data_IF_368620583575
#
_entry.id   IF_368620583575
#
_cell.length_a   1.000
_cell.length_b   1.000
_cell.length_c   1.000
_cell.angle_alpha   90.00
_cell.angle_beta   90.00
_cell.angle_gamma   90.00
#
_symmetry.space_group_name_H-M   'P 1'
#
loop_
_entity.id
_entity.type
_entity.pdbx_description
1 polymer ?
#
# COMPACT_ATOMS: atom_id res chain seq x y z
N UNK A 1 -9.30 -7.33 16.15
CA UNK A 1 -9.53 -5.90 14.81
C UNK A 1 -8.37 -6.17 13.94
N UNK A 2 -8.50 -6.02 12.97
CA UNK A 2 -7.20 -5.83 12.25
C UNK A 2 -7.49 -4.45 11.27
N UNK A 3 -6.41 -4.02 11.10
CA UNK A 3 -6.19 -3.21 10.45
C UNK A 3 -6.37 -3.60 8.73
N UNK A 4 -7.46 -2.44 8.31
CA UNK A 4 -7.60 -2.38 6.55
C UNK A 4 -6.94 -1.05 5.94
N UNK A 5 -6.15 -1.51 4.78
CA UNK A 5 -5.79 -0.50 3.93
C UNK A 5 -6.59 -0.09 2.64
N UNK A 6 -6.42 1.59 2.85
CA UNK A 6 -7.10 1.76 1.30
C UNK A 6 -6.47 2.86 0.35
N UNK A 7 -6.17 2.85 -1.07
CA UNK A 7 -5.73 3.90 -1.45
C UNK A 7 -6.15 5.07 -1.63
N UNK A 8 -5.88 6.22 -1.38
CA UNK A 8 -6.32 7.82 -1.03
C UNK A 8 -5.41 8.26 -2.50
N UNK A 9 -6.37 9.58 -2.38
CA UNK A 9 -6.01 10.26 -3.90
C UNK A 9 -5.43 11.72 -3.68
N UNK A 10 -4.62 12.15 -4.52
CA UNK A 10 -5.05 14.12 -4.64
C UNK A 10 -4.93 14.15 -5.73
N UNK A 11 -6.22 15.43 -6.08
CA UNK A 11 -7.22 15.40 -5.60
C UNK A 11 -8.08 14.37 -4.71
N UNK A 12 -8.50 14.38 -3.62
CA UNK A 12 -9.41 13.61 -3.31
C UNK A 12 -10.61 13.53 -4.04
N UNK A 13 -10.88 11.98 -4.44
CA UNK A 13 -12.13 11.77 -5.51
C UNK A 13 -12.38 10.47 -5.52
N UNK A 14 -12.77 9.81 -4.26
CA UNK A 14 -13.73 8.70 -4.06
C UNK A 14 -15.22 9.01 -3.89
N UNK A 15 -15.36 8.11 -5.10
CA UNK A 15 -17.04 8.59 -5.27
C UNK A 15 -18.00 6.96 -5.43
N UNK A 16 -18.90 7.25 -5.00
CA UNK A 16 -20.06 5.85 -5.29
C UNK A 16 -19.79 4.67 -6.12
N UNK A 17 -19.26 4.85 -6.97
CA UNK A 17 -18.98 3.84 -8.09
C UNK A 17 -17.55 3.46 -7.44
N UNK A 18 -16.58 4.00 -6.68
CA UNK A 18 -15.39 2.65 -6.20
C UNK A 18 -16.21 1.82 -5.46
N UNK A 19 -16.97 2.51 -4.67
CA UNK A 19 -17.55 2.17 -3.15
C UNK A 19 -17.92 0.59 -3.90
N UNK A 20 -18.98 0.69 -4.75
CA UNK A 20 -19.76 -0.24 -5.37
C UNK A 20 -19.26 -1.50 -5.72
N UNK A 21 -18.02 -1.48 -6.92
CA UNK A 21 -17.17 -2.13 -7.48
C UNK A 21 -15.89 -2.33 -6.18
N UNK A 22 -15.70 -2.12 -4.97
CA UNK A 22 -14.37 -2.07 -4.27
C UNK A 22 -13.64 -3.59 -4.51
N UNK A 23 -14.42 -4.51 -5.04
CA UNK A 23 -13.80 -5.70 -5.00
C UNK A 23 -12.65 -5.85 -6.30
N UNK A 24 -12.73 -4.74 -7.16
CA UNK A 24 -11.89 -4.61 -8.16
C UNK A 24 -10.53 -3.94 -7.87
N UNK A 25 -11.02 -3.20 -6.92
CA UNK A 25 -10.10 -1.63 -6.59
C UNK A 25 -9.50 -1.74 -4.94
N UNK A 26 -9.85 -2.67 -4.14
CA UNK A 26 -9.60 -3.00 -2.75
C UNK A 26 -8.13 -3.79 -2.61
N UNK A 27 -7.35 -3.67 -2.00
CA UNK A 27 -6.57 -4.04 -1.18
C UNK A 27 -6.64 -5.14 -0.23
N UNK A 28 -6.12 -6.36 -0.07
CA UNK A 28 -6.20 -7.41 1.04
C UNK A 28 -5.43 -6.91 2.32
N UNK A 29 -6.10 -7.27 3.78
CA UNK A 29 -5.61 -7.00 4.56
C UNK A 29 -4.00 -7.75 4.99
N UNK A 30 -3.89 -9.04 4.20
CA UNK A 30 -2.31 -9.68 3.99
C UNK A 30 -1.34 -8.74 2.97
N UNK A 31 -1.74 -7.78 1.99
CA UNK A 31 -1.11 -6.76 1.56
C UNK A 31 -0.80 -5.86 2.78
N UNK A 32 -1.65 -5.20 3.35
CA UNK A 32 -1.31 -4.24 4.04
C UNK A 32 -0.55 -4.92 5.26
N UNK A 33 -0.61 -6.16 5.78
CA UNK A 33 0.32 -6.63 6.50
C UNK A 33 2.09 -6.77 5.66
N UNK A 34 1.71 -7.12 4.86
CA UNK A 34 3.38 -7.03 4.15
C UNK A 34 3.93 -5.63 3.96
N UNK A 35 2.93 -4.61 3.82
CA UNK A 35 3.55 -3.35 3.90
C UNK A 35 3.66 -2.54 5.34
N UNK A 36 3.29 -2.71 5.94
CA UNK A 36 2.87 -2.27 7.10
C UNK A 36 4.13 -3.10 8.32
N UNK A 37 4.63 -4.54 8.19
CA UNK A 37 5.42 -5.30 9.14
C UNK A 37 7.04 -5.20 8.23
N UNK A 38 7.17 -3.52 8.66
CA UNK A 38 9.14 -2.99 8.39
C UNK A 38 9.57 -3.04 9.99
N UNK A 39 10.52 -3.85 10.20
CA UNK A 39 11.37 -3.48 11.20
C UNK A 39 12.56 -3.08 10.82
N UNK A 40 12.79 -2.36 11.53
CA UNK A 40 14.51 -1.17 11.11
C UNK A 40 15.82 -2.29 10.58
N UNK A 41 16.73 -2.38 10.00
CA UNK A 41 17.73 -3.51 10.10
C UNK A 41 17.47 -5.10 9.90
N UNK A 42 16.17 -5.11 9.79
CA UNK A 42 15.38 -6.22 9.06
C UNK A 42 15.05 -6.59 7.16
N UNK A 43 16.03 -7.29 7.01
CA UNK A 43 15.65 -7.86 5.40
C UNK A 43 13.69 -8.68 5.42
N UNK A 44 12.67 -7.99 5.68
CA UNK A 44 11.31 -8.30 5.22
C UNK A 44 10.93 -9.09 3.90
N UNK A 45 9.70 -9.58 3.62
CA UNK A 45 9.35 -10.17 2.79
C UNK A 45 9.18 -9.02 1.55
N UNK A 46 8.47 -7.80 1.73
CA UNK A 46 8.45 -7.17 1.00
C UNK A 46 10.12 -6.35 0.25
N UNK A 47 11.18 -6.17 1.22
CA UNK A 47 12.25 -6.16 0.43
C UNK A 47 13.21 -7.51 -0.41
N UNK A 48 12.71 -8.48 0.07
CA UNK A 48 12.87 -9.63 -0.33
C UNK A 48 11.94 -9.44 -2.11
N UNK A 49 11.12 -9.89 -2.02
CA UNK A 49 10.59 -9.69 -3.37
C UNK A 49 11.24 -8.44 -4.33
N UNK A 50 11.21 -6.86 -3.64
CA UNK A 50 12.13 -6.03 -4.24
C UNK A 50 13.31 -6.63 -5.11
N UNK A 51 13.77 -7.44 -4.15
CA UNK A 51 15.14 -7.79 -4.47
C UNK A 51 15.20 -8.63 -5.49
N UNK A 52 14.04 -9.86 -6.05
CA UNK A 52 13.55 -10.85 -6.47
C UNK A 52 13.22 -9.92 -8.05
N UNK A 53 12.44 -9.12 -7.68
CA UNK A 53 12.09 -8.71 -9.24
C UNK A 53 12.85 -6.98 -9.68
N UNK A 54 13.91 -6.75 -8.93
CA UNK A 54 14.71 -5.66 -8.86
C UNK A 54 14.10 -4.58 -9.17
N UNK A 55 13.03 -4.25 -8.40
CA UNK A 55 12.38 -3.00 -8.40
C UNK A 55 12.65 -2.00 -6.94
N UNK A 56 12.39 -0.90 -6.96
CA UNK A 56 12.69 0.23 -6.06
C UNK A 56 11.54 0.20 -5.27
N UNK A 57 11.03 -0.10 -4.17
CA UNK A 57 10.13 -0.15 -3.34
C UNK A 57 9.57 1.00 -2.66
N UNK A 58 10.99 1.61 -2.60
CA UNK A 58 10.70 2.87 -1.93
C UNK A 58 9.77 4.21 -2.13
N UNK A 59 8.66 4.10 -3.04
CA UNK A 59 7.71 4.73 -3.09
C UNK A 59 6.70 4.32 -1.90
N UNK A 60 5.99 2.63 -2.07
CA UNK A 60 5.29 1.87 -1.41
C UNK A 60 5.58 2.35 0.48
N UNK A 61 6.94 2.10 0.65
CA UNK A 61 7.43 2.73 1.78
C UNK A 61 6.87 3.89 2.45
N UNK A 62 7.41 5.18 1.27
CA UNK A 62 6.90 6.76 1.57
C UNK A 62 5.36 6.55 1.97
N UNK A 63 4.73 5.92 1.29
CA UNK A 63 2.90 5.95 0.90
C UNK A 63 2.37 5.82 2.39
N UNK A 64 3.20 4.51 3.19
CA UNK A 64 2.85 4.49 4.43
C UNK A 64 2.93 5.88 5.64
N UNK A 65 3.78 6.35 5.12
CA UNK A 65 4.22 7.71 5.42
C UNK A 65 2.83 8.70 5.96
N UNK A 66 2.16 8.15 5.22
CA UNK A 66 0.92 9.30 5.04
C UNK A 66 0.00 9.34 6.67
N UNK A 67 0.21 10.84 7.02
CA UNK A 67 -0.42 11.06 8.18
C UNK A 67 -1.82 10.72 8.17
N UNK A 68 -2.85 10.11 9.20
CA UNK A 68 -4.04 9.68 9.53
C UNK A 68 -4.74 11.41 9.39
N UNK A 69 -5.88 11.18 8.96
CA UNK A 69 -6.75 12.44 8.84
C UNK A 69 -7.14 12.73 10.24
N UNK A 70 -6.72 13.80 11.23
CA UNK A 70 -7.28 14.07 12.34
C UNK A 70 -7.88 15.35 12.63
N UNK A 71 -8.03 16.07 13.23
CA UNK A 71 -8.37 17.56 13.85
C UNK A 71 -7.57 18.14 14.26
N UNK A 72 -7.22 19.22 14.15
CA UNK A 72 -6.06 19.89 14.82
C UNK A 72 -5.37 19.63 15.82
N UNK A 73 -6.60 19.78 16.65
CA UNK A 73 -6.13 19.45 18.61
C UNK A 73 -5.79 17.93 18.54
N UNK A 74 -6.20 17.33 17.97
CA UNK A 74 -5.33 15.38 17.57
C UNK A 74 -4.16 15.48 17.08
N UNK A 75 -3.60 16.55 15.77
CA UNK A 75 -2.74 16.19 15.74
C UNK A 75 -1.54 17.34 16.38
N UNK A 76 -1.48 18.41 16.97
CA UNK A 76 -1.05 18.84 18.26
C UNK A 76 -1.04 17.40 19.89
N UNK A 77 -1.63 17.02 19.55
CA UNK A 77 -1.64 16.09 20.77
C UNK A 77 -0.66 14.54 20.38
N UNK A 78 -0.73 14.06 19.14
CA UNK A 78 0.01 13.13 18.98
C UNK A 78 1.52 13.52 18.00
N UNK A 79 1.31 14.42 17.57
CA UNK A 79 2.61 15.25 16.86
C UNK A 79 3.61 16.18 17.20
N UNK A 80 2.74 16.90 18.23
CA UNK A 80 2.85 18.22 18.86
C UNK A 80 4.66 17.92 19.42
N UNK A 81 5.33 18.97 19.53
CA UNK A 81 6.40 19.07 20.22
C UNK A 81 5.96 19.94 21.69
N UNK A 82 7.00 20.25 22.78
CA UNK A 82 6.71 20.94 23.75
C UNK A 82 7.06 22.37 23.01
N UNK A 83 6.00 23.21 23.25
CA UNK A 83 6.39 24.38 23.30
C UNK A 83 6.11 25.18 21.36
N UNK A 84 5.59 23.86 20.68
CA UNK A 84 5.24 23.84 19.31
C UNK A 84 3.82 24.52 19.34
N UNK A 85 3.50 25.78 18.00
CA UNK A 85 2.55 26.36 18.33
C UNK A 85 1.52 25.49 17.14
N UNK A 86 0.36 25.35 17.02
CA UNK A 86 -0.98 24.38 16.41
C UNK A 86 -0.23 24.78 14.63
N UNK A 87 -0.01 26.03 14.29
CA UNK A 87 0.44 25.90 13.06
C UNK A 87 1.72 25.91 12.96
N UNK A 88 2.86 25.73 13.37
CA UNK A 88 3.71 24.38 13.29
C UNK A 88 3.66 23.46 13.00
N UNK A 89 2.86 22.91 13.89
CA UNK A 89 2.38 21.16 13.61
C UNK A 89 1.32 20.77 12.60
N UNK A 90 0.48 22.16 12.13
CA UNK A 90 0.03 21.91 10.95
C UNK A 90 0.56 21.92 9.42
N UNK A 91 1.70 22.93 9.60
CA UNK A 91 2.51 23.18 8.68
C UNK A 91 3.41 21.81 8.50
N UNK A 92 3.98 21.10 9.16
CA UNK A 92 4.83 19.86 9.43
C UNK A 92 4.06 18.64 9.13
N UNK A 93 2.70 18.44 9.50
CA UNK A 93 1.39 17.67 8.78
C UNK A 93 1.42 17.60 7.80
N UNK A 94 1.44 19.04 6.95
CA UNK A 94 0.82 19.33 5.36
C UNK A 94 2.25 18.92 4.51
N UNK A 95 3.60 19.01 5.00
CA UNK A 95 4.65 18.49 4.76
C UNK A 95 4.95 16.99 4.60
N UNK A 96 4.89 16.00 5.64
CA UNK A 96 4.76 14.91 5.43
C UNK A 96 3.57 14.27 4.32
N UNK A 97 2.39 14.94 4.86
CA UNK A 97 1.44 14.69 3.77
C UNK A 97 1.64 14.63 2.43
N UNK A 98 2.42 15.60 1.93
CA UNK A 98 3.15 16.28 0.44
C UNK A 98 4.11 15.06 -0.04
N UNK A 99 5.24 15.01 1.27
CA UNK A 99 6.11 13.77 1.34
C UNK A 99 6.09 12.46 0.97
N UNK A 100 4.52 12.15 1.21
CA UNK A 100 4.52 10.61 1.34
C UNK A 100 3.47 10.41 0.27
N UNK A 101 3.19 11.48 -0.58
CA UNK A 101 2.16 11.52 -1.81
C UNK A 101 2.99 10.53 -2.83
N UNK A 102 2.77 9.58 -3.56
CA UNK A 102 3.49 9.17 -5.19
C UNK A 102 2.73 9.99 -6.60
N UNK A 103 3.42 10.13 -7.34
CA UNK A 103 2.61 10.25 -8.69
C UNK A 103 2.24 8.94 -8.89
N UNK A 104 1.02 8.81 -9.80
CA UNK A 104 0.44 7.30 -10.06
C UNK A 104 1.36 7.02 -11.32
N UNK A 105 2.24 7.57 -11.90
CA UNK A 105 3.07 7.24 -13.31
C UNK A 105 3.93 6.19 -12.01
N UNK A 106 4.76 6.91 -11.35
CA UNK A 106 5.64 6.18 -10.50
C UNK A 106 5.25 5.06 -9.58
N UNK A 107 4.34 4.91 -9.24
CA UNK A 107 3.13 3.85 -8.67
C UNK A 107 3.38 2.49 -9.35
N UNK A 108 2.43 3.23 -10.27
CA UNK A 108 1.99 2.26 -11.47
C UNK A 108 3.43 1.60 -11.77
N UNK A 109 4.71 2.38 -12.30
CA UNK A 109 5.46 1.46 -12.93
C UNK A 109 5.72 0.16 -12.11
N UNK A 110 5.83 0.97 -10.76
CA UNK A 110 6.59 0.03 -9.78
C UNK A 110 5.81 -1.09 -9.65
N UNK A 111 4.69 -1.43 -9.61
CA UNK A 111 3.63 -2.45 -9.35
C UNK A 111 3.53 -3.15 -10.92
N UNK A 112 4.05 -2.70 -11.69
CA UNK A 112 3.95 -3.66 -13.00
C UNK A 112 5.23 -3.87 -12.91
N UNK A 113 6.58 -3.67 -12.25
CA UNK A 113 7.97 -4.34 -12.58
C UNK A 113 8.01 -5.20 -11.35
N UNK A 114 7.29 -5.25 -10.73
CA UNK A 114 6.80 -5.91 -9.26
C UNK A 114 5.86 -7.30 -10.04
N UNK A 115 4.85 -6.83 -10.51
CA UNK A 115 4.00 -8.15 -10.96
C UNK A 115 4.27 -9.12 -12.13
N UNK A 116 5.29 -8.42 -12.55
CA UNK A 116 6.32 -8.87 -14.17
C UNK A 116 6.94 -9.84 -13.69
N UNK A 117 7.75 -9.40 -12.44
CA UNK A 117 9.08 -10.16 -11.94
C UNK A 117 8.62 -11.04 -11.26
N UNK A 118 7.59 -10.82 -10.83
CA UNK A 118 6.99 -12.38 -9.97
C UNK A 118 6.44 -13.17 -11.02
N UNK A 119 5.92 -12.81 -12.18
CA UNK A 119 5.32 -13.96 -13.00
C UNK A 119 6.73 -14.63 -13.86
N UNK A 120 7.78 -14.13 -13.77
CA UNK A 120 8.77 -14.82 -14.62
C UNK A 120 9.61 -15.52 -13.82
N UNK A 121 9.10 -15.29 -12.29
CA UNK A 121 9.66 -16.46 -11.13
C UNK A 121 8.92 -17.02 -10.48
N UNK A 122 7.88 -17.95 -11.24
CA UNK A 122 7.14 -18.30 -10.69
C UNK A 122 6.86 -19.24 -9.07
N UNK A 123 8.66 -19.66 -8.66
CA UNK A 123 8.44 -20.80 -7.70
C UNK A 123 9.40 -19.32 -6.64
N UNK A 124 9.47 -18.02 -7.08
CA UNK A 124 9.67 -17.06 -5.84
C UNK A 124 9.72 -17.37 -4.41
N UNK A 125 8.20 -17.93 -4.12
CA UNK A 125 7.78 -18.38 -2.86
C UNK A 125 8.39 -18.73 -1.86
N UNK A 126 9.32 -20.04 -2.71
CA UNK A 126 9.97 -21.07 -2.09
C UNK A 126 11.32 -20.23 -1.79
N UNK A 127 11.64 -19.53 -2.02
CA UNK A 127 12.80 -18.64 -1.65
C UNK A 127 12.54 -17.74 -1.01
N UNK A 128 11.80 -17.02 -0.47
CA UNK A 128 11.30 -16.27 0.66
C UNK A 128 11.56 -16.85 2.07
N UNK A 129 12.50 -15.98 2.82
CA UNK A 129 13.10 -16.15 3.81
C UNK A 129 11.41 -14.94 5.01
N UNK A 130 10.41 -15.90 5.32
CA UNK A 130 9.33 -15.65 5.85
C UNK A 130 9.86 -14.88 7.07
N UNK A 131 9.77 -14.35 7.57
CA UNK A 131 10.08 -13.42 8.97
C UNK A 131 9.36 -12.84 9.71
N UNK A 132 7.44 -12.19 9.08
CA UNK A 132 6.57 -11.94 9.59
C UNK A 132 5.55 -13.04 10.21
N UNK A 133 4.85 -12.49 11.22
CA UNK A 133 4.53 -12.92 12.54
C UNK A 133 3.54 -13.73 11.16
N UNK A 134 2.67 -13.40 10.58
CA UNK A 134 1.87 -14.12 9.90
C UNK A 134 2.05 -15.09 8.62
N UNK A 135 3.48 -15.69 8.43
CA UNK A 135 4.45 -16.03 7.12
C UNK A 135 3.40 -17.79 7.09
N UNK A 136 2.77 -18.16 7.72
CA UNK A 136 1.92 -19.23 7.38
C UNK A 136 1.02 -19.04 6.05
N UNK A 137 0.39 -17.58 6.48
CA UNK A 137 -0.35 -17.27 5.40
C UNK A 137 0.10 -16.05 3.76
N UNK A 138 1.56 -15.64 4.71
CA UNK A 138 2.21 -15.40 3.26
C UNK A 138 2.83 -16.03 2.24
N UNK A 139 2.50 -17.57 3.17
CA UNK A 139 3.08 -18.36 2.20
C UNK A 139 1.83 -18.97 1.21
N UNK A 140 0.94 -18.89 1.25
CA UNK A 140 -0.42 -18.67 0.50
C UNK A 140 -0.62 -17.96 -0.46
N UNK A 141 -0.10 -16.45 0.27
CA UNK A 141 -0.74 -15.34 -0.35
C UNK A 141 -0.22 -15.07 -1.32
N UNK A 142 1.23 -15.34 -1.79
CA UNK A 142 2.46 -15.50 -2.65
C UNK A 142 2.09 -16.51 -3.85
N UNK A 143 1.60 -17.81 -3.63
CA UNK A 143 1.07 -18.28 -4.34
C UNK A 143 -0.15 -17.54 -6.09
N UNK A 144 -0.15 -18.57 -6.60
CA UNK A 144 -0.68 -18.08 -7.62
C UNK A 144 -1.08 -16.84 -8.09
N UNK A 145 0.23 -16.00 -8.80
CA UNK A 145 0.61 -14.71 -9.02
C UNK A 145 -0.17 -14.21 -10.72
N UNK A 146 -0.84 -15.48 -11.03
CA UNK A 146 -1.00 -15.31 -11.98
C UNK A 146 -2.41 -15.26 -12.48
N UNK A 147 -3.41 -16.10 -11.35
CA UNK A 147 -5.02 -16.14 -11.36
C UNK A 147 -5.40 -15.71 -10.39
N UNK A 148 -6.51 -14.99 -10.73
CA UNK A 148 -7.58 -14.56 -8.78
C UNK A 148 -8.06 -15.65 -8.43
N UNK A 149 -8.23 -15.54 -7.04
CA UNK A 149 -8.67 -16.34 -6.15
C UNK A 149 -10.23 -16.48 -6.33
N UNK A 150 -10.72 -17.46 -7.04
CA UNK A 150 -12.27 -18.00 -7.07
C UNK A 150 -12.98 -18.09 -6.30
N UNK A 151 -12.62 -18.60 -4.78
CA UNK A 151 -14.02 -18.35 -3.98
C UNK A 151 -13.42 -18.48 -2.57
N UNK A 152 -12.84 -17.55 -1.79
CA UNK A 152 -12.88 -16.65 -0.55
C UNK A 152 -13.56 -15.30 -0.29
N UNK A 153 -13.56 -15.22 0.73
CA UNK A 153 -14.50 -14.08 1.38
C UNK A 153 -13.32 -12.58 0.73
N UNK A 154 -13.93 -12.18 -0.11
CA UNK A 154 -13.37 -10.70 -0.64
C UNK A 154 -12.44 -10.25 0.09
N UNK A 155 -11.83 -10.42 1.82
CA UNK A 155 -10.68 -10.66 2.45
C UNK A 155 -9.34 -11.09 2.30
N UNK A 156 -9.93 -12.04 1.03
CA UNK A 156 -8.12 -12.85 1.22
C UNK A 156 -7.61 -12.74 -0.90
N UNK A 157 -7.29 -11.75 -1.01
CA UNK A 157 -6.87 -11.78 -1.96
C UNK A 157 -5.28 -12.31 -2.36
N UNK A 158 -4.89 -13.26 -3.22
CA UNK A 158 -3.75 -13.36 -3.54
C UNK A 158 -2.59 -11.83 -3.90
N UNK A 159 -1.27 -12.08 -4.16
CA UNK A 159 -0.31 -11.03 -4.18
C UNK A 159 -0.54 -10.28 -5.60
N UNK A 160 -0.90 -11.50 -6.53
CA UNK A 160 -0.78 -10.96 -7.45
C UNK A 160 -2.15 -10.61 -8.31
N UNK A 161 -3.08 -10.37 -7.69
CA UNK A 161 -4.63 -10.00 -7.32
C UNK A 161 -4.50 -8.39 -6.60
N UNK A 162 -3.77 -8.33 -5.68
CA UNK A 162 -3.51 -7.50 -5.22
C UNK A 162 -2.71 -5.96 -5.92
N UNK A 163 -1.82 -6.45 -6.29
CA UNK A 163 -1.22 -5.71 -7.46
C UNK A 163 -1.63 -5.69 -8.61
N UNK A 164 -2.77 -6.11 -9.14
CA UNK A 164 -3.94 -6.09 -10.49
C UNK A 164 -4.62 -4.96 -9.80
N UNK A 165 -5.57 -5.30 -8.60
CA UNK A 165 -6.48 -4.22 -7.76
C UNK A 165 -6.27 -2.95 -7.63
N UNK A 166 -4.26 -3.20 -7.38
CA UNK A 166 -3.60 -1.46 -7.13
C UNK A 166 -3.20 -1.19 -8.69
N UNK A 167 -3.01 -1.25 -9.93
CA UNK A 167 -3.40 -1.10 -11.24
C UNK A 167 -5.00 -0.60 -11.33
N UNK A 168 -5.63 -1.39 -11.55
CA UNK A 168 -7.01 -0.91 -11.57
C UNK A 168 -7.65 0.26 -11.07
N UNK A 169 -6.99 0.33 -10.10
CA UNK A 169 -7.23 1.81 -8.79
C UNK A 169 -6.50 2.82 -9.23
N UNK A 170 -5.11 2.85 -9.74
CA UNK A 170 -4.34 3.91 -10.52
C UNK A 170 -4.88 4.18 -11.38
N UNK A 171 -5.87 3.33 -12.48
CA UNK A 171 -6.03 3.84 -13.52
C UNK A 171 -7.55 4.96 -13.48
N UNK A 172 -8.55 4.13 -12.36
CA UNK A 172 -9.37 4.83 -12.10
C UNK A 172 -9.36 6.10 -11.42
N UNK A 173 -8.32 6.36 -10.55
CA UNK A 173 -7.86 7.78 -9.90
C UNK A 173 -7.27 8.52 -11.28
N UNK A 174 -6.90 7.76 -11.98
CA UNK A 174 -6.26 9.00 -13.02
C UNK A 174 -7.37 9.39 -14.29
N UNK A 175 -8.38 8.73 -14.43
CA UNK A 175 -9.50 8.85 -15.24
C UNK A 175 -10.34 9.69 -15.03
N UNK A 176 -10.47 9.66 -12.90
CA UNK A 176 -11.16 11.39 -12.41
C UNK A 176 -9.86 12.11 -12.49
N UNK A 177 -8.82 12.42 -12.93
CA UNK A 177 -8.26 13.41 -13.01
C UNK A 177 -7.13 13.54 -11.55
N UNK A 178 -7.39 12.65 -10.91
CA UNK A 178 -5.62 12.31 -9.32
C UNK A 178 -4.40 12.40 -10.24
N UNK A 179 -4.10 13.26 -9.42
CA UNK A 179 -2.32 13.53 -9.71
C UNK A 179 -1.63 12.12 -8.97
N UNK A 180 -1.49 11.88 -7.79
CA UNK A 180 -1.13 11.39 -6.39
C UNK A 180 -1.66 10.63 -5.63
N UNK A 181 -0.64 9.42 -5.19
CA UNK A 181 -1.75 8.27 -4.64
C UNK A 181 -0.92 8.40 -3.32
N UNK A 182 -1.31 7.69 -1.72
CA UNK A 182 -1.06 6.90 -0.44
C UNK A 182 -1.84 6.36 -0.03
N UNK A 183 -1.09 5.44 1.02
CA UNK A 183 -2.26 4.35 1.80
C UNK A 183 -2.66 5.47 2.54
N UNK A 184 -4.40 5.13 2.94
CA UNK A 184 -4.93 5.76 4.03
C UNK A 184 -5.28 4.02 5.12
N UNK A 185 -4.53 3.87 6.45
CA UNK A 185 -4.67 2.60 7.33
C UNK A 185 -6.47 2.93 7.94
N UNK A 186 -7.36 2.10 8.22
CA UNK A 186 -8.43 2.32 8.97
C UNK A 186 -8.62 1.29 10.48
#
# INVERSE_FOLDING_TARGET
MGVDIHVGSEPDIFENDYTQFQHRYRLSRQFCWLITDFKDGQENELIQLAKITNTDISPLIKMCDYPPELSPDRYRFLYGKPQETEAQVMTRVQHKKQASQQSIDTTELLVHKLLLGLKNKPDFYEHIKYVNQNKFWLKVYFRGIENDMLNQNFQDNNLGQDLRNFLNTMEYIREKKGEFVYFKFL
#
